data_IF_741715931583
#
_entry.id   IF_741715931583
#
_cell.length_a   1.000
_cell.length_b   1.000
_cell.length_c   1.000
_cell.angle_alpha   90.00
_cell.angle_beta   90.00
_cell.angle_gamma   90.00
#
_symmetry.space_group_name_H-M   'P 1'
#
loop_
_entity.id
_entity.type
_entity.pdbx_description
1 polymer ?
#
# COMPACT_ATOMS: atom_id res chain seq x y z
N UNK A 1 2.05 -3.38 -8.29
CA UNK A 1 1.07 -3.67 -7.18
C UNK A 1 0.12 -4.44 -7.88
N UNK A 2 -0.57 -5.69 -7.21
CA UNK A 2 -1.62 -6.44 -7.90
C UNK A 2 -2.47 -7.07 -6.56
N UNK A 3 -3.34 -7.42 -6.74
CA UNK A 3 -4.36 -7.28 -5.39
C UNK A 3 -5.14 -8.82 -5.86
N UNK A 4 -4.98 -9.79 -4.97
CA UNK A 4 -5.52 -11.20 -5.00
C UNK A 4 -6.74 -11.31 -3.60
N UNK A 5 -7.49 -12.69 -3.62
CA UNK A 5 -8.19 -12.88 -2.49
C UNK A 5 -9.68 -12.37 -3.59
N UNK A 6 -10.70 -12.02 -2.02
CA UNK A 6 -11.83 -10.89 -2.30
C UNK A 6 -11.72 -9.99 -1.76
N UNK A 7 -12.43 -9.32 -1.86
CA UNK A 7 -12.50 -7.56 -0.98
C UNK A 7 -13.62 -7.97 -0.01
N UNK A 8 -14.25 -9.48 0.14
CA UNK A 8 -15.20 -9.60 1.51
C UNK A 8 -14.50 -8.76 2.94
N UNK A 9 -14.70 -8.20 3.48
CA UNK A 9 -14.82 -8.01 5.20
C UNK A 9 -14.85 -9.03 5.88
N UNK A 10 -15.64 -9.67 5.89
CA UNK A 10 -16.05 -11.06 6.16
C UNK A 10 -14.92 -12.16 6.15
N UNK A 11 -14.44 -12.29 4.67
CA UNK A 11 -13.70 -13.21 4.81
C UNK A 11 -11.81 -12.51 5.12
N UNK A 12 -11.59 -11.35 5.01
CA UNK A 12 -10.53 -10.65 5.11
C UNK A 12 -9.06 -11.62 4.82
N UNK A 13 -9.20 -11.75 3.51
CA UNK A 13 -8.28 -12.58 2.49
C UNK A 13 -7.71 -11.68 1.38
N UNK A 14 -8.01 -10.62 1.40
CA UNK A 14 -7.30 -9.70 0.42
C UNK A 14 -5.67 -10.03 0.31
N UNK A 15 -5.52 -10.15 -0.61
CA UNK A 15 -3.45 -10.19 -0.72
C UNK A 15 -3.18 -8.55 -1.33
N UNK A 16 -2.45 -7.94 -1.34
CA UNK A 16 -1.49 -6.94 -1.68
C UNK A 16 -0.64 -7.69 -2.17
N UNK A 17 0.34 -7.54 -3.04
CA UNK A 17 1.38 -7.88 -3.57
C UNK A 17 2.34 -6.59 -4.36
N UNK A 18 3.87 -6.41 -4.28
CA UNK A 18 4.68 -5.91 -4.78
C UNK A 18 5.97 -6.28 -5.18
N UNK A 19 6.43 -6.86 -6.53
CA UNK A 19 7.34 -7.81 -7.27
C UNK A 19 8.58 -6.74 -7.90
N UNK A 20 9.89 -7.28 -7.92
CA UNK A 20 10.48 -6.57 -8.73
C UNK A 20 11.09 -4.86 -8.06
N UNK A 21 10.94 -5.37 -6.54
CA UNK A 21 11.37 -4.17 -5.94
C UNK A 21 12.84 -4.85 -5.91
N UNK A 22 13.74 -3.05 -5.69
CA UNK A 22 14.98 -3.43 -4.81
C UNK A 22 15.41 -4.57 -3.71
N UNK A 23 16.52 -5.52 -3.85
CA UNK A 23 16.26 -6.19 -2.83
C UNK A 23 17.10 -5.48 -1.39
N UNK A 24 16.57 -5.95 -0.34
CA UNK A 24 16.78 -6.04 0.75
C UNK A 24 16.54 -4.23 1.60
N UNK A 25 15.68 -3.63 0.74
CA UNK A 25 14.78 -2.44 1.40
C UNK A 25 13.85 -2.28 1.68
N UNK A 26 13.43 -1.46 3.10
CA UNK A 26 12.43 -0.89 3.81
C UNK A 26 11.49 -0.10 2.53
N UNK A 27 10.72 -0.64 2.96
CA UNK A 27 9.34 0.45 2.29
C UNK A 27 7.94 0.25 3.48
N UNK A 28 7.17 1.01 2.65
CA UNK A 28 5.63 0.45 3.56
C UNK A 28 4.13 0.58 2.52
N UNK A 29 3.33 0.13 3.10
CA UNK A 29 2.09 0.33 2.24
C UNK A 29 1.27 1.53 3.06
N UNK A 30 1.01 2.55 1.83
CA UNK A 30 0.36 3.42 2.31
C UNK A 30 -1.46 3.16 1.64
N UNK A 31 -2.28 4.25 2.32
CA UNK A 31 -3.87 3.91 2.28
C UNK A 31 -4.54 4.95 2.39
N UNK A 32 -5.44 5.54 1.64
CA UNK A 32 -5.93 6.59 1.88
C UNK A 32 -7.52 6.26 0.78
N UNK A 33 -8.39 7.13 1.57
CA UNK A 33 -9.75 6.90 0.68
C UNK A 33 -10.16 8.17 -0.27
N UNK A 34 -8.93 8.04 -0.45
CA UNK A 34 -9.08 9.58 -1.90
C UNK A 34 -7.34 9.61 -2.30
N UNK A 35 -7.94 9.42 -4.05
CA UNK A 35 -6.59 9.73 -4.93
C UNK A 35 -7.19 10.80 -5.94
N UNK A 36 -5.76 11.61 -6.41
CA UNK A 36 -5.82 12.45 -7.15
C UNK A 36 -5.20 12.09 -8.50
N UNK A 37 -4.88 13.16 -9.22
CA UNK A 37 -4.16 12.80 -10.81
C UNK A 37 -2.87 12.40 -10.43
N UNK A 38 -2.11 12.22 -9.10
CA UNK A 38 -1.14 12.26 -9.52
C UNK A 38 0.48 13.31 -8.56
N UNK A 39 1.29 13.18 -7.94
CA UNK A 39 1.87 14.53 -7.75
C UNK A 39 3.39 13.92 -7.83
N UNK A 40 4.41 14.55 -8.17
CA UNK A 40 5.61 14.18 -7.57
C UNK A 40 6.38 14.07 -6.17
N UNK A 41 6.77 12.87 -6.07
CA UNK A 41 6.98 12.67 -4.76
C UNK A 41 7.97 11.65 -4.63
N UNK A 42 9.25 12.21 -4.10
CA UNK A 42 10.80 11.53 -4.60
C UNK A 42 10.67 11.29 -5.96
N UNK A 43 11.19 10.02 -6.19
CA UNK A 43 11.63 9.96 -7.87
C UNK A 43 10.27 9.01 -8.11
N UNK A 44 9.35 9.51 -7.68
CA UNK A 44 7.77 8.91 -8.27
C UNK A 44 6.95 9.60 -8.22
N UNK A 45 5.24 8.98 -8.50
CA UNK A 45 4.44 9.50 -8.56
C UNK A 45 3.26 9.13 -7.28
N UNK A 46 3.15 9.86 -6.65
CA UNK A 46 2.01 9.71 -5.56
C UNK A 46 0.86 10.08 -5.62
N UNK A 47 -0.04 8.77 -5.76
CA UNK A 47 -1.41 9.52 -6.24
C UNK A 47 -2.59 9.54 -4.85
N UNK A 48 -1.86 8.66 -3.92
CA UNK A 48 -3.07 8.99 -3.08
C UNK A 48 -3.36 10.48 -2.37
N UNK A 49 -4.40 10.80 -1.76
CA UNK A 49 -4.28 12.49 -1.55
C UNK A 49 -4.81 12.19 0.54
N UNK A 50 -4.28 13.17 1.16
CA UNK A 50 -5.02 13.08 2.41
C UNK A 50 -5.80 12.85 2.47
N UNK A 51 -6.44 12.22 3.79
CA UNK A 51 -5.52 11.37 5.01
C UNK A 51 -4.59 10.17 4.50
N UNK A 52 -3.52 10.18 4.57
CA UNK A 52 -2.60 9.03 4.30
C UNK A 52 -2.51 8.25 5.37
N UNK A 53 -2.82 6.87 5.63
CA UNK A 53 -2.42 5.91 6.61
C UNK A 53 -0.96 5.56 6.05
N UNK A 54 -0.27 5.36 7.14
CA UNK A 54 1.06 4.13 7.05
C UNK A 54 1.08 2.94 7.55
N UNK A 55 1.14 1.79 6.54
CA UNK A 55 1.25 0.06 7.48
C UNK A 55 2.59 0.21 7.68
N UNK A 56 2.96 -0.65 8.80
CA UNK A 56 4.21 -1.12 9.30
C UNK A 56 5.10 -1.31 8.54
N UNK A 57 6.55 -0.48 8.75
CA UNK A 57 7.53 -1.13 7.49
C UNK A 57 8.19 -2.52 7.39
N UNK A 58 7.88 -2.91 6.00
CA UNK A 58 8.65 -4.32 5.79
C UNK A 58 9.85 -4.68 5.03
N UNK A 59 10.72 -5.26 4.89
CA UNK A 59 11.85 -5.30 4.19
C UNK A 59 11.25 -6.43 2.67
N UNK A 60 11.88 -5.34 1.56
CA UNK A 60 11.78 -6.39 0.07
C UNK A 60 12.36 -7.52 0.42
N UNK A 61 13.63 -8.00 1.38
CA UNK A 61 14.25 -9.31 1.74
C UNK A 61 14.97 -9.67 0.24
N UNK A 62 15.33 -10.47 -0.13
CA UNK A 62 16.02 -11.26 -1.07
C UNK A 62 15.27 -11.86 -2.41
N UNK A 63 13.97 -11.87 -2.52
CA UNK A 63 13.23 -11.65 -3.38
C UNK A 63 12.58 -10.35 -3.81
N UNK A 64 13.04 -9.35 -3.44
CA UNK A 64 12.67 -7.98 -4.17
C UNK A 64 11.07 -8.09 -4.30
N UNK A 65 10.34 -8.50 -2.97
CA UNK A 65 8.88 -8.05 -2.64
C UNK A 65 8.60 -8.09 -1.45
N UNK A 66 6.80 -7.34 -1.68
CA UNK A 66 6.48 -7.02 -0.66
C UNK A 66 5.29 -7.64 -0.60
N UNK A 67 4.61 -7.85 0.98
CA UNK A 67 3.00 -8.65 0.52
C UNK A 67 2.39 -8.18 1.84
N UNK A 68 1.04 -7.36 1.69
CA UNK A 68 0.57 -7.19 2.95
C UNK A 68 -0.79 -8.12 2.67
N UNK A 69 -1.62 -9.03 4.09
CA UNK A 69 -2.28 -9.86 3.77
C UNK A 69 -1.98 -11.22 4.12
N UNK A 70 -3.01 -12.43 4.19
CA UNK A 70 -4.93 -11.78 4.50
C UNK A 70 -4.58 -11.40 5.83
N UNK A 71 -5.60 -10.22 5.89
CA UNK A 71 -5.94 -9.96 7.39
C UNK A 71 -5.51 -8.79 7.79
N UNK A 72 -5.82 -8.19 6.06
CA UNK A 72 -5.49 -6.51 6.28
C UNK A 72 -6.58 -5.72 7.16
N UNK A 73 -8.09 -6.22 6.69
CA UNK A 73 -9.18 -5.51 7.63
C UNK A 73 -9.52 -5.94 8.97
N UNK A 74 -8.58 -6.98 9.39
CA UNK A 74 -8.62 -6.71 10.90
C UNK A 74 -7.13 -5.97 11.59
N UNK A 75 -6.24 -5.69 10.46
CA UNK A 75 -4.65 -5.12 11.20
C UNK A 75 -5.06 -3.96 11.31
N UNK A 76 -6.29 -3.01 10.07
CA UNK A 76 -6.73 -1.62 10.22
C UNK A 76 -7.48 -1.32 11.57
N UNK A 77 -8.09 -2.44 12.11
CA UNK A 77 -8.58 -1.60 13.65
C UNK A 77 -7.40 -1.74 14.74
N UNK A 78 -6.31 -2.68 14.32
CA UNK A 78 -5.12 -2.74 15.38
C UNK A 78 -3.95 -1.70 14.75
N UNK A 79 -4.20 -1.04 13.82
CA UNK A 79 -2.56 -0.45 13.21
C UNK A 79 -3.56 1.12 13.41
N UNK A 80 -4.87 1.51 13.10
CA UNK A 80 -4.95 2.66 13.26
C UNK A 80 -6.18 3.03 13.74
N UNK A 81 -6.68 4.39 14.37
CA UNK A 81 -8.15 4.55 14.70
C UNK A 81 -9.12 4.54 13.43
N UNK A 82 -9.92 4.83 14.16
CA UNK A 82 -11.64 4.72 13.64
C UNK A 82 -11.58 5.01 11.91
N UNK A 83 -11.15 6.41 11.82
CA UNK A 83 -10.73 6.83 10.07
C UNK A 83 -9.70 5.62 9.54
N UNK A 84 -9.61 5.45 9.81
CA UNK A 84 -8.41 4.77 9.10
C UNK A 84 -9.08 2.48 8.88
N UNK A 85 -10.60 2.60 9.93
CA UNK A 85 -10.66 1.44 9.47
C UNK A 85 -11.70 0.80 8.04
N UNK A 86 -11.34 -0.16 7.99
CA UNK A 86 -11.58 -0.64 6.65
C UNK A 86 -12.73 -1.76 6.95
N UNK A 87 -14.43 -0.85 6.36
CA UNK A 87 -15.58 -1.05 6.54
C UNK A 87 -16.06 -1.47 5.47
N UNK A 88 -17.67 -2.56 5.47
CA UNK A 88 -18.40 -3.14 4.24
C UNK A 88 -18.81 -1.80 3.51
N UNK A 89 -18.35 -1.78 2.23
CA UNK A 89 -18.95 -0.71 1.49
C UNK A 89 -18.21 0.77 1.21
N UNK A 90 -17.10 0.46 2.17
CA UNK A 90 -15.47 1.91 1.97
C UNK A 90 -15.21 1.28 0.79
N UNK A 91 -14.29 2.47 0.25
CA UNK A 91 -13.34 2.34 -0.93
C UNK A 91 -11.85 2.67 -0.31
N UNK A 92 -11.29 1.93 -0.88
CA UNK A 92 -9.70 2.51 -0.02
C UNK A 92 -9.08 2.69 -1.15
N UNK A 93 -7.70 3.62 -1.35
CA UNK A 93 -6.44 3.55 -2.33
C UNK A 93 -5.31 2.96 -1.93
N UNK A 94 -4.59 1.73 -2.39
CA UNK A 94 -3.43 1.39 -1.58
C UNK A 94 -2.18 1.63 -2.93
N UNK A 95 -1.30 2.05 -2.10
CA UNK A 95 -0.10 2.46 -2.94
C UNK A 95 1.11 2.04 -2.26
N UNK A 96 2.41 1.35 -2.45
CA UNK A 96 3.57 1.17 -2.25
C UNK A 96 4.61 2.21 -2.17
N UNK A 97 5.19 2.32 -0.92
CA UNK A 97 6.14 3.70 -1.08
C UNK A 97 7.64 2.32 -0.45
N UNK A 98 9.07 2.46 -0.98
CA UNK A 98 10.20 1.80 -0.85
C UNK A 98 11.41 2.86 -1.31
N UNK A 99 12.38 2.35 -0.67
CA UNK A 99 13.79 2.43 -0.42
C UNK A 99 14.12 2.27 -2.11
N UNK A 100 15.02 3.16 -2.89
CA UNK A 100 15.72 2.72 -3.95
C UNK A 100 16.98 3.65 -4.45
N UNK A 101 17.46 3.21 -3.68
CA UNK A 101 19.31 4.12 -3.87
C UNK A 101 19.94 4.15 -5.30
N UNK A 102 18.98 3.46 -6.21
CA UNK A 102 20.01 3.43 -7.35
C UNK A 102 19.28 4.20 -8.68
N UNK A 103 18.31 5.07 -7.98
CA UNK A 103 17.60 5.95 -9.03
C UNK A 103 18.35 7.07 -9.38
N UNK A 104 18.33 7.70 -10.67
CA UNK A 104 18.92 8.57 -10.64
C UNK A 104 18.70 10.10 -10.29
N UNK A 105 17.68 10.53 -9.99
CA UNK A 105 17.15 11.45 -9.40
C UNK A 105 17.79 11.72 -8.39
N UNK A 106 18.43 11.00 -7.07
CA UNK A 106 18.68 10.91 -5.96
C UNK A 106 18.31 11.03 -5.35
N UNK A 107 17.11 10.96 -5.03
CA UNK A 107 15.80 10.72 -3.84
C UNK A 107 15.77 9.73 -3.05
N UNK A 108 16.34 8.93 -3.75
CA UNK A 108 16.52 7.33 -2.78
C UNK A 108 15.08 6.51 -2.68
N UNK A 109 13.76 7.00 -2.60
CA UNK A 109 12.90 6.26 -3.24
C UNK A 109 11.52 6.37 -3.85
N UNK A 110 10.72 5.50 -4.17
CA UNK A 110 9.87 5.78 -5.13
C UNK A 110 8.77 4.95 -4.56
N UNK A 111 7.72 4.93 -6.03
CA UNK A 111 6.37 4.51 -5.37
C UNK A 111 5.95 3.68 -6.51
N UNK A 112 4.86 2.78 -6.61
CA UNK A 112 4.47 1.83 -7.49
C UNK A 112 3.29 2.50 -7.85
N UNK A 113 2.55 1.88 -8.79
CA UNK A 113 0.86 2.14 -9.06
C UNK A 113 0.04 2.00 -8.03
N UNK A 114 -1.34 2.90 -8.00
CA UNK A 114 -1.88 2.46 -6.86
C UNK A 114 -3.33 1.40 -7.14
N UNK A 115 -3.32 0.54 -6.33
CA UNK A 115 -4.79 0.13 -6.43
C UNK A 115 -5.65 0.38 -5.47
N UNK A 116 -7.13 0.54 -6.19
CA UNK A 116 -8.32 1.06 -5.71
C UNK A 116 -8.73 -0.51 -5.37
N UNK A 117 -9.56 -0.15 -4.03
CA UNK A 117 -10.18 -1.89 -3.86
C UNK A 117 -11.56 -1.12 -3.37
N UNK A 118 -13.05 -1.67 -3.60
CA UNK A 118 -14.30 -1.63 -2.68
C UNK A 118 -14.58 -2.65 -1.89
N UNK A 119 -14.74 -2.50 -0.83
CA UNK A 119 -14.54 -3.52 -0.02
C UNK A 119 -16.43 -4.08 0.46
N UNK A 120 -16.36 -5.42 0.47
CA UNK A 120 -18.09 -6.03 0.34
C UNK A 120 -17.96 -6.50 1.62
N UNK A 121 -19.25 -6.39 2.13
CA UNK A 121 -19.68 -7.83 3.64
C UNK A 121 -18.88 -8.83 3.34
#
# INVERSE_FOLDING_TARGET
MTASGTTSVANDNLVLTTVNMPLNKPGLLLMSKTAGGGIPFKDGILCLTPQIFRWPTKNSGATGSFSYGPGIVSQSFGNFGAPGWITPGSVWYFQYWHRDAALPCGNRANLTNAVRVTFTP
#
